data_IF_993884272117
#
_entry.id   IF_993884272117
#
_cell.length_a   1.000
_cell.length_b   1.000
_cell.length_c   1.000
_cell.angle_alpha   90.00
_cell.angle_beta   90.00
_cell.angle_gamma   90.00
#
_symmetry.space_group_name_H-M   'P 1'
#
loop_
_entity.id
_entity.type
_entity.pdbx_description
1 polymer ?
#
# COMPACT_ATOMS: atom_id res chain seq x y z
N UNK A 1 57.44 -25.16 31.87
CA UNK A 1 57.29 -25.03 30.59
C UNK A 1 55.61 -26.02 30.20
N UNK A 2 54.68 -25.03 30.34
CA UNK A 2 53.26 -25.45 30.11
C UNK A 2 53.04 -25.71 28.51
N UNK A 3 53.02 -26.19 27.34
CA UNK A 3 52.74 -25.81 26.26
C UNK A 3 51.16 -25.98 26.08
N UNK A 4 50.67 -24.92 25.55
CA UNK A 4 49.07 -24.80 24.84
C UNK A 4 48.80 -25.27 24.57
N UNK A 5 47.13 -26.05 24.80
CA UNK A 5 46.80 -27.17 24.25
C UNK A 5 45.71 -26.26 22.48
N UNK A 6 45.97 -25.40 21.84
CA UNK A 6 45.53 -24.56 21.41
C UNK A 6 46.62 -24.83 19.81
N UNK A 7 47.88 -25.54 19.87
CA UNK A 7 48.52 -25.13 18.64
C UNK A 7 48.64 -26.37 17.63
N UNK A 8 47.41 -27.04 17.50
CA UNK A 8 47.42 -28.38 16.55
C UNK A 8 45.85 -28.46 15.55
N UNK A 9 45.27 -27.18 15.37
CA UNK A 9 44.34 -27.34 14.49
C UNK A 9 44.83 -27.34 12.93
N UNK A 10 44.62 -28.42 12.60
CA UNK A 10 45.22 -28.62 10.84
C UNK A 10 44.82 -27.36 9.83
N UNK A 11 45.62 -26.63 9.20
CA UNK A 11 45.50 -26.10 8.43
C UNK A 11 44.28 -25.81 7.19
N UNK A 12 43.43 -26.81 7.36
CA UNK A 12 42.73 -27.46 6.64
C UNK A 12 40.97 -27.40 7.06
N UNK A 13 41.08 -26.57 8.17
CA UNK A 13 40.06 -26.34 9.24
C UNK A 13 39.61 -24.63 9.01
N UNK A 14 40.27 -23.65 8.75
CA UNK A 14 40.04 -22.37 8.06
C UNK A 14 40.03 -22.11 6.52
N UNK A 15 39.98 -23.06 5.58
CA UNK A 15 39.36 -22.86 4.65
C UNK A 15 37.96 -22.96 3.86
N UNK A 16 37.20 -22.55 4.95
CA UNK A 16 35.48 -21.89 4.05
C UNK A 16 36.15 -20.78 3.19
N UNK A 17 36.61 -21.40 2.25
CA UNK A 17 36.21 -20.10 0.66
C UNK A 17 35.16 -19.76 0.75
N UNK A 18 34.75 -18.76 0.95
CA UNK A 18 33.52 -18.09 0.71
C UNK A 18 33.46 -18.59 -0.93
N UNK A 19 32.40 -19.71 -0.91
CA UNK A 19 32.41 -20.47 -2.61
C UNK A 19 31.30 -19.52 -2.76
N UNK A 20 31.28 -18.55 -3.82
CA UNK A 20 30.56 -17.75 -4.47
C UNK A 20 29.41 -18.46 -4.69
N UNK A 21 28.28 -18.41 -4.44
CA UNK A 21 26.68 -19.09 -4.74
C UNK A 21 26.65 -19.78 -6.24
N UNK A 22 25.99 -21.29 -6.49
CA UNK A 22 25.80 -20.86 -8.02
C UNK A 22 25.61 -19.98 -8.63
N UNK A 23 25.45 -19.95 -10.15
CA UNK A 23 24.76 -18.76 -10.49
C UNK A 23 23.10 -18.76 -10.88
N UNK A 24 22.68 -20.00 -10.62
CA UNK A 24 21.44 -20.39 -10.01
C UNK A 24 20.68 -19.69 -8.76
N UNK A 25 22.01 -19.65 -8.06
CA UNK A 25 21.30 -19.48 -6.39
C UNK A 25 21.68 -17.60 -6.33
N UNK A 26 22.51 -17.26 -7.24
CA UNK A 26 22.67 -15.80 -7.30
C UNK A 26 22.19 -15.09 -8.35
N UNK A 27 21.15 -15.72 -8.91
CA UNK A 27 20.06 -15.15 -9.66
C UNK A 27 18.77 -15.39 -8.94
N UNK A 28 18.97 -16.43 -8.06
CA UNK A 28 17.84 -16.08 -7.21
C UNK A 28 17.82 -14.95 -6.39
N UNK A 29 18.81 -14.67 -5.73
CA UNK A 29 19.30 -14.03 -4.61
C UNK A 29 19.24 -12.07 -5.07
N UNK A 30 19.34 -12.48 -6.55
CA UNK A 30 19.45 -10.90 -6.79
C UNK A 30 17.98 -10.34 -7.24
N UNK A 31 17.35 -11.48 -7.56
CA UNK A 31 15.82 -11.25 -8.09
C UNK A 31 14.62 -11.32 -6.72
N UNK A 32 15.40 -11.86 -5.19
CA UNK A 32 14.77 -11.44 -4.08
C UNK A 32 15.13 -10.09 -4.14
N UNK A 33 16.09 -9.85 -4.02
CA UNK A 33 16.68 -8.48 -3.70
C UNK A 33 15.96 -7.29 -4.27
N UNK A 34 16.06 -7.52 -5.63
CA UNK A 34 15.01 -6.27 -6.50
C UNK A 34 13.25 -6.75 -6.08
N UNK A 35 12.92 -7.91 -5.57
CA UNK A 35 11.67 -7.69 -5.17
C UNK A 35 11.97 -6.91 -3.81
N UNK A 36 12.33 -6.85 -2.49
CA UNK A 36 12.01 -6.35 -1.61
C UNK A 36 12.56 -4.90 -1.71
N UNK A 37 13.75 -4.64 -2.78
CA UNK A 37 13.47 -2.76 -3.15
C UNK A 37 12.50 -2.34 -3.71
N UNK A 38 11.95 -3.34 -4.96
CA UNK A 38 10.27 -2.65 -5.00
C UNK A 38 9.24 -2.86 -3.97
N UNK A 39 8.97 -3.60 -3.29
CA UNK A 39 8.58 -3.85 -2.27
C UNK A 39 8.42 -2.30 -1.12
N UNK A 40 9.54 -2.27 -1.07
CA UNK A 40 9.98 -1.01 0.16
C UNK A 40 9.66 0.32 -0.23
N UNK A 41 9.46 0.22 -2.18
CA UNK A 41 9.56 1.53 -2.60
C UNK A 41 8.25 1.89 -2.82
N UNK A 42 7.25 0.90 -2.54
CA UNK A 42 5.55 1.39 -2.87
C UNK A 42 4.98 1.31 -1.81
N UNK A 43 5.54 0.64 -0.41
CA UNK A 43 4.64 0.40 0.91
C UNK A 43 4.46 1.59 1.18
N UNK A 44 4.92 2.64 1.67
CA UNK A 44 4.54 3.89 2.21
C UNK A 44 3.02 4.73 1.48
N UNK A 45 3.26 4.47 0.19
CA UNK A 45 2.67 4.71 -1.03
C UNK A 45 1.01 3.77 -1.13
N UNK A 46 1.16 3.28 -0.81
CA UNK A 46 0.33 1.87 -1.23
C UNK A 46 -0.62 1.86 0.31
N UNK A 47 0.17 2.14 1.46
CA UNK A 47 -0.34 2.35 2.35
C UNK A 47 -1.20 3.83 2.18
N UNK A 48 -1.17 5.07 2.41
CA UNK A 48 -1.87 5.97 2.08
C UNK A 48 -2.93 5.51 1.07
N UNK A 49 -2.99 4.80 -0.01
CA UNK A 49 -4.01 4.93 -0.60
C UNK A 49 -4.58 3.75 -0.16
N UNK A 50 -4.62 2.63 0.86
CA UNK A 50 -5.30 1.88 1.39
C UNK A 50 -5.90 2.29 2.73
N UNK A 51 -5.19 3.57 2.95
CA UNK A 51 -5.62 4.20 3.95
C UNK A 51 -6.79 5.33 4.23
N UNK A 52 -6.77 6.20 2.53
CA UNK A 52 -7.46 7.03 2.29
C UNK A 52 -9.06 6.02 2.36
N UNK A 53 -9.07 4.65 1.14
CA UNK A 53 -10.26 4.15 0.83
C UNK A 53 -10.75 3.65 2.06
N UNK A 54 -9.99 3.21 3.02
CA UNK A 54 -10.81 2.21 4.47
C UNK A 54 -10.92 2.97 5.27
N UNK A 55 -10.32 4.10 5.44
CA UNK A 55 -10.63 4.76 6.60
C UNK A 55 -10.12 4.64 8.00
N UNK A 56 -9.64 3.63 7.79
CA UNK A 56 -8.60 3.02 9.27
C UNK A 56 -7.21 2.24 9.14
N UNK A 57 -6.54 2.68 9.87
CA UNK A 57 -4.81 2.42 10.01
C UNK A 57 -4.66 0.66 9.81
N UNK A 58 -5.22 0.07 10.80
CA UNK A 58 -4.87 -1.35 11.21
C UNK A 58 -5.41 -1.75 9.59
N UNK A 59 -6.51 -1.75 9.27
CA UNK A 59 -7.36 -2.68 8.08
C UNK A 59 -6.33 -1.97 6.71
N UNK A 60 -5.67 -0.43 6.52
CA UNK A 60 -4.95 -0.35 5.63
C UNK A 60 -3.43 -0.92 5.77
N UNK A 61 -2.98 -1.24 6.72
CA UNK A 61 -1.97 -1.83 7.24
C UNK A 61 -1.98 -3.53 6.75
N UNK A 62 -3.07 -3.91 7.26
CA UNK A 62 -2.82 -5.11 7.28
C UNK A 62 -3.75 -6.34 5.06
N UNK A 63 -4.18 -4.91 4.55
CA UNK A 63 -4.19 -4.71 3.04
C UNK A 63 -2.77 -4.64 2.45
N UNK A 64 -2.07 -3.66 2.57
CA UNK A 64 -0.70 -3.47 2.02
C UNK A 64 -0.22 -4.77 2.51
N UNK A 65 0.19 -5.80 3.98
CA UNK A 65 0.93 -6.56 3.69
C UNK A 65 0.33 -7.82 2.90
N UNK A 66 -1.26 -8.31 3.40
CA UNK A 66 -1.79 -9.05 2.38
C UNK A 66 -1.22 -8.86 0.63
N UNK A 67 -1.15 -7.88 0.01
CA UNK A 67 -0.79 -7.36 -1.27
C UNK A 67 0.53 -7.40 -1.16
N UNK A 68 0.96 -7.19 -0.43
CA UNK A 68 2.89 -7.73 -0.83
C UNK A 68 3.42 -9.32 -0.63
N UNK A 69 2.51 -9.48 0.36
CA UNK A 69 2.68 -10.94 0.25
C UNK A 69 2.20 -12.12 -0.65
N UNK A 70 1.18 -11.65 -1.38
CA UNK A 70 0.48 -12.02 -2.61
C UNK A 70 1.21 -12.27 -3.85
N UNK A 71 2.19 -10.88 -3.86
CA UNK A 71 2.52 -10.58 -4.78
C UNK A 71 4.15 -11.57 -4.84
N UNK A 72 5.10 -11.62 -3.79
CA UNK A 72 5.94 -12.25 -3.43
C UNK A 72 5.71 -13.49 -3.68
N UNK A 73 4.79 -14.31 -3.24
CA UNK A 73 4.23 -15.62 -3.15
C UNK A 73 3.78 -15.84 -4.77
N UNK A 74 3.19 -15.00 -5.16
CA UNK A 74 2.44 -16.01 -7.05
C UNK A 74 3.21 -15.34 -7.89
N UNK A 75 4.45 -14.24 -7.94
CA UNK A 75 4.65 -13.45 -9.39
C UNK A 75 6.00 -12.95 -9.31
N UNK A 76 6.83 -13.20 -8.19
CA UNK A 76 7.86 -13.09 -7.34
C UNK A 76 8.99 -13.22 -9.29
N UNK A 77 8.12 -14.73 -9.74
CA UNK A 77 9.35 -14.79 -10.64
C UNK A 77 8.54 -14.22 -12.11
N UNK A 78 7.80 -13.19 -12.17
CA UNK A 78 7.52 -12.20 -12.93
C UNK A 78 8.82 -11.41 -13.68
N UNK A 79 9.07 -10.77 -14.80
CA UNK A 79 9.10 -9.40 -15.19
C UNK A 79 9.15 -8.15 -14.03
N UNK A 80 10.09 -7.62 -13.51
CA UNK A 80 10.03 -6.63 -12.69
C UNK A 80 8.94 -4.90 -13.22
N UNK A 81 9.07 -5.12 -14.54
CA UNK A 81 7.96 -3.87 -15.19
C UNK A 81 7.06 -4.71 -14.72
N UNK A 82 6.39 -5.53 -14.78
CA UNK A 82 5.08 -6.29 -14.90
C UNK A 82 4.45 -5.81 -12.86
N UNK A 83 5.40 -5.97 -12.03
CA UNK A 83 5.49 -5.80 -10.99
C UNK A 83 4.47 -4.98 -10.18
N UNK A 84 4.78 -3.95 -10.50
CA UNK A 84 4.02 -2.39 -10.42
C UNK A 84 2.06 -2.46 -10.63
N UNK A 85 1.91 -2.97 -11.86
CA UNK A 85 0.90 -2.84 -12.33
C UNK A 85 0.11 -4.04 -11.75
N UNK A 86 0.56 -4.71 -11.31
CA UNK A 86 0.02 -6.48 -10.71
C UNK A 86 0.15 -5.86 -9.07
N UNK A 87 0.87 -5.31 -8.26
CA UNK A 87 0.78 -5.20 -7.37
C UNK A 87 -0.29 -4.39 -6.62
N UNK A 88 -0.41 -3.05 -7.40
CA UNK A 88 -1.99 -1.99 -7.55
C UNK A 88 -2.88 -2.75 -7.78
N UNK A 89 -3.07 -4.14 -8.61
CA UNK A 89 -4.18 -4.59 -8.73
C UNK A 89 -4.85 -5.49 -7.56
N UNK A 90 -3.63 -6.05 -6.93
CA UNK A 90 -3.63 -6.83 -5.67
C UNK A 90 -4.40 -5.83 -4.51
N UNK A 91 -3.97 -5.06 -4.08
CA UNK A 91 -4.31 -3.85 -3.60
C UNK A 91 -5.46 -3.38 -3.93
N UNK A 92 -5.91 -3.49 -4.99
CA UNK A 92 -7.45 -2.87 -5.39
C UNK A 92 -8.30 -3.78 -5.23
N UNK A 93 -7.75 -5.01 -5.34
CA UNK A 93 -9.24 -6.38 -4.79
C UNK A 93 -8.79 -6.28 -3.51
N UNK A 94 -8.15 -6.26 -2.38
CA UNK A 94 -8.10 -6.23 -1.26
C UNK A 94 -8.70 -5.30 -0.57
N UNK A 95 -8.45 -4.12 -0.81
CA UNK A 95 -9.43 -3.11 -0.35
C UNK A 95 -11.03 -3.16 -0.79
N UNK A 96 -11.17 -3.49 -2.03
CA UNK A 96 -12.98 -3.45 -2.59
C UNK A 96 -13.54 -4.96 -1.88
N UNK A 97 -12.83 -6.06 -1.09
CA UNK A 97 -12.94 -6.86 -0.76
C UNK A 97 -13.72 -6.19 1.06
N UNK A 98 -12.76 -5.53 1.73
CA UNK A 98 -12.42 -4.94 2.78
C UNK A 98 -13.93 -4.24 3.20
N UNK A 99 -13.92 -3.55 1.94
CA UNK A 99 -15.40 -2.58 2.26
C UNK A 99 -16.43 -3.55 1.58
N UNK A 100 -16.50 -4.59 1.03
CA UNK A 100 -17.56 -5.39 0.97
C UNK A 100 -18.01 -5.91 2.20
N UNK A 101 -16.99 -6.63 2.90
CA UNK A 101 -17.25 -7.10 4.07
C UNK A 101 -17.61 -6.46 5.37
N UNK A 102 -17.39 -4.95 5.25
CA UNK A 102 -17.61 -4.03 6.21
C UNK A 102 -19.30 -3.41 5.70
N UNK A 103 -19.47 -3.57 4.74
CA UNK A 103 -21.01 -3.14 3.69
C UNK A 103 -22.26 -4.19 4.48
N UNK A 104 -21.29 -5.63 4.12
CA UNK A 104 -22.09 -6.78 4.73
C UNK A 104 -22.45 -6.71 6.14
N UNK A 105 -21.31 -6.44 6.70
CA UNK A 105 -21.45 -6.27 8.59
C UNK A 105 -21.99 -5.30 8.92
N UNK A 106 -22.35 -4.16 8.40
CA UNK A 106 -23.29 -3.19 8.63
C UNK A 106 -24.74 -3.59 8.23
N UNK A 107 -24.64 -3.95 7.43
CA UNK A 107 -26.36 -4.58 6.72
C UNK A 107 -26.44 -5.30 7.69
N UNK A 108 -25.84 -6.43 7.84
CA UNK A 108 -26.60 -7.42 9.05
C UNK A 108 -26.82 -6.89 10.44
N UNK A 109 -25.50 -6.41 10.80
CA UNK A 109 -25.77 -5.24 12.25
C UNK A 109 -27.59 -4.65 12.34
N UNK A 110 -27.73 -3.62 11.34
CA UNK A 110 -28.56 -3.49 11.01
C UNK A 110 -30.08 -3.45 10.90
N UNK A 111 -29.97 -5.34 10.61
CA UNK A 111 -31.20 -6.35 10.76
C UNK A 111 -31.43 -7.26 11.99
N UNK A 112 -30.63 -6.82 12.88
CA UNK A 112 -30.48 -7.46 13.89
C UNK A 112 -31.43 -6.50 15.04
N UNK A 113 -32.57 -6.48 15.40
CA UNK A 113 -33.56 -6.07 16.79
C UNK A 113 -33.51 -6.11 17.85
N UNK A 114 -31.86 -6.74 18.56
CA UNK A 114 -31.73 -6.97 19.36
C UNK A 114 -30.74 -7.03 20.16
N UNK A 115 -30.05 -5.68 20.26
CA UNK A 115 -28.64 -4.92 20.77
C UNK A 115 -28.95 -3.13 20.81
N UNK A 116 -30.15 -2.82 21.58
CA UNK A 116 -29.67 -1.83 21.80
C UNK A 116 -29.26 -1.79 23.44
N UNK A 117 -28.19 -0.79 23.47
CA UNK A 117 -26.98 -0.54 24.81
C UNK A 117 -25.84 -0.92 24.64
N UNK A 118 -25.06 -1.60 23.36
CA UNK A 118 -23.47 -0.40 24.04
C UNK A 118 -23.30 -0.15 22.40
N UNK A 119 -23.25 1.26 22.22
CA UNK A 119 -22.52 1.86 21.31
C UNK A 119 -21.49 1.33 20.83
N UNK A 120 -21.01 1.07 19.89
CA UNK A 120 -19.63 1.30 19.41
C UNK A 120 -19.41 2.70 19.41
N UNK A 121 -18.58 3.31 20.06
CA UNK A 121 -18.03 4.41 19.76
C UNK A 121 -17.35 4.47 18.51
N UNK A 122 -18.42 5.22 17.78
CA UNK A 122 -17.62 5.95 16.33
C UNK A 122 -16.15 6.06 16.93
N UNK A 123 -15.08 5.73 17.48
CA UNK A 123 -13.58 6.23 17.32
C UNK A 123 -13.80 7.67 16.01
N UNK A 124 -14.20 8.42 16.79
CA UNK A 124 -13.84 9.65 15.90
C UNK A 124 -12.32 9.67 16.85
N UNK A 125 -11.68 9.08 16.12
CA UNK A 125 -9.97 9.16 16.31
C UNK A 125 -9.86 10.65 16.50
N UNK A 126 -9.80 11.09 17.29
CA UNK A 126 -8.95 11.92 18.17
C UNK A 126 -7.25 12.08 16.96
N UNK A 127 -7.10 12.77 16.06
CA UNK A 127 -6.22 13.27 15.60
C UNK A 127 -5.17 13.40 16.66
N UNK A 128 -3.89 12.04 16.93
CA UNK A 128 -3.06 12.44 17.82
C UNK A 128 -2.06 13.38 17.17
N UNK A 129 -2.08 14.44 16.95
CA UNK A 129 -1.56 15.56 16.58
C UNK A 129 0.19 15.21 17.25
N UNK A 130 0.63 14.15 16.37
CA UNK A 130 2.23 14.23 16.36
C UNK A 130 2.47 15.75 16.54
N UNK A 131 2.85 15.98 18.02
CA UNK A 131 3.16 17.12 18.41
C UNK A 131 4.99 17.25 18.41
N UNK A 132 5.19 18.05 17.30
CA UNK A 132 6.32 18.43 16.43
C UNK A 132 5.96 19.99 16.16
N UNK A 133 7.10 20.89 17.61
CA UNK A 133 6.81 22.09 17.49
C UNK A 133 7.55 22.54 16.19
N UNK A 134 6.73 23.20 15.04
CA UNK A 134 7.61 24.40 13.73
C UNK A 134 6.08 24.90 13.60
N UNK A 135 6.26 26.85 13.00
CA UNK A 135 5.13 27.10 13.24
C UNK A 135 4.55 27.30 11.54
N UNK A 136 3.47 27.83 11.94
CA UNK A 136 2.37 28.76 10.74
C UNK A 136 2.66 27.71 8.94
N UNK A 137 3.86 27.37 8.96
CA UNK A 137 3.22 27.40 7.22
C UNK A 137 3.16 25.57 7.51
N UNK A 138 3.58 24.59 8.03
CA UNK A 138 3.36 23.46 8.12
C UNK A 138 1.86 23.20 9.04
N UNK A 139 1.15 23.90 9.86
CA UNK A 139 -0.17 23.75 9.85
C UNK A 139 -1.09 24.55 8.58
N UNK A 140 -0.96 25.24 7.90
CA UNK A 140 -1.45 25.24 6.38
C UNK A 140 -1.35 24.26 5.87
N UNK A 141 -0.32 24.08 5.64
CA UNK A 141 0.37 22.13 4.55
C UNK A 141 -0.45 21.31 5.50
N UNK A 142 -0.73 21.15 6.69
CA UNK A 142 -1.30 19.90 6.83
C UNK A 142 -3.22 20.04 6.90
N UNK A 143 -3.44 21.58 7.47
CA UNK A 143 -4.92 21.45 6.88
C UNK A 143 -5.61 21.46 5.72
N UNK A 144 -4.23 22.09 4.79
CA UNK A 144 -4.74 21.73 3.24
C UNK A 144 -5.04 20.52 2.69
N UNK A 145 -4.01 19.22 3.43
CA UNK A 145 -3.86 18.01 3.18
C UNK A 145 -4.73 16.97 3.88
N UNK A 146 -5.74 17.14 4.65
CA UNK A 146 -6.35 17.25 5.17
C UNK A 146 -7.60 17.32 5.11
N UNK A 147 -7.74 18.48 3.83
CA UNK A 147 -9.06 18.93 3.02
C UNK A 147 -8.55 17.83 1.59
N UNK A 148 -7.55 17.62 1.21
CA UNK A 148 -7.54 16.93 -0.11
C UNK A 148 -7.69 15.47 0.69
N UNK A 149 -7.06 14.97 1.76
CA UNK A 149 -7.72 13.31 1.92
C UNK A 149 -8.91 13.15 1.95
N UNK A 150 -9.55 14.15 2.74
CA UNK A 150 -11.08 14.26 2.90
C UNK A 150 -12.03 14.07 1.72
N UNK A 151 -11.62 14.70 0.74
CA UNK A 151 -12.22 15.65 -1.19
C UNK A 151 -11.97 13.85 -1.73
N UNK A 152 -10.71 13.55 -1.73
CA UNK A 152 -10.17 12.21 -2.44
C UNK A 152 -11.20 10.46 -1.74
N UNK A 153 -11.28 10.83 -0.58
CA UNK A 153 -11.69 9.94 0.47
C UNK A 153 -13.86 9.73 -0.13
N UNK A 154 -14.07 10.76 -0.32
CA UNK A 154 -15.24 11.23 -0.81
C UNK A 154 -15.35 10.94 -2.35
N UNK A 155 -14.97 10.95 -3.15
CA UNK A 155 -14.67 10.23 -4.37
C UNK A 155 -15.62 8.78 -4.30
N UNK A 156 -16.35 8.71 -5.90
CA UNK A 156 -17.00 7.00 -6.11
C UNK A 156 -15.82 6.44 -6.19
N UNK A 157 -15.47 5.15 -5.53
CA UNK A 157 -14.77 4.35 -5.30
C UNK A 157 -13.88 4.22 -6.63
N UNK A 158 -14.34 4.22 -8.00
CA UNK A 158 -13.55 3.89 -9.16
C UNK A 158 -13.11 5.02 -9.93
N UNK A 159 -13.45 6.49 -9.58
CA UNK A 159 -12.65 7.86 -9.47
C UNK A 159 -11.72 7.79 -8.71
N UNK A 160 -11.92 7.52 -7.69
CA UNK A 160 -10.92 7.46 -6.35
C UNK A 160 -9.45 6.43 -7.07
N UNK A 161 -9.90 5.00 -7.42
CA UNK A 161 -8.99 4.53 -7.89
C UNK A 161 -8.11 4.88 -8.94
N UNK A 162 -8.86 5.82 -9.86
CA UNK A 162 -8.21 6.42 -11.49
C UNK A 162 -7.12 7.54 -10.95
N UNK A 163 -7.90 8.56 -10.02
CA UNK A 163 -7.15 9.81 -9.99
C UNK A 163 -5.99 8.88 -9.46
N UNK A 164 -5.76 8.33 -8.06
CA UNK A 164 -4.43 7.59 -6.93
C UNK A 164 -4.09 7.07 -7.93
N UNK A 165 -3.96 6.31 -8.55
CA UNK A 165 -3.00 5.46 -9.92
C UNK A 165 -2.41 6.47 -10.70
N UNK A 166 -3.18 7.27 -10.81
CA UNK A 166 -2.74 8.04 -12.04
C UNK A 166 -1.64 9.26 -11.31
N UNK A 167 -1.86 9.85 -10.52
CA UNK A 167 -1.57 11.36 -9.78
C UNK A 167 -0.17 10.62 -8.46
N UNK A 168 -0.73 10.20 -7.93
CA UNK A 168 0.35 9.28 -6.92
C UNK A 168 1.44 7.94 -7.24
N UNK A 169 0.94 7.29 -8.15
CA UNK A 169 1.63 6.56 -8.53
C UNK A 169 2.33 6.42 -10.02
N UNK A 170 2.02 7.59 -10.61
CA UNK A 170 2.47 7.97 -12.03
C UNK A 170 2.09 6.68 -13.16
N UNK A 171 1.48 5.48 -12.59
CA UNK A 171 0.83 4.82 -13.88
C UNK A 171 0.20 5.45 -14.88
N UNK A 172 0.79 4.62 -16.23
CA UNK A 172 0.14 5.06 -17.85
C UNK A 172 -1.24 4.89 -17.52
N UNK A 173 -1.96 4.85 -18.57
CA UNK A 173 -3.57 4.62 -18.82
C UNK A 173 -3.28 2.77 -19.27
N UNK A 174 -2.82 2.37 -19.53
CA UNK A 174 -3.04 0.83 -19.71
C UNK A 174 -2.74 0.24 -18.70
N UNK A 175 -1.73 0.34 -18.04
CA UNK A 175 -0.98 -0.10 -16.62
C UNK A 175 -2.12 0.18 -15.40
N UNK A 176 -2.88 1.39 -15.49
CA UNK A 176 -3.81 1.79 -14.83
C UNK A 176 -4.94 1.02 -14.88
N UNK A 177 -5.36 0.61 -16.27
CA UNK A 177 -6.55 -0.22 -16.79
C UNK A 177 -6.03 -1.48 -16.28
N UNK A 178 -4.85 -2.32 -15.94
CA UNK A 178 -4.62 -3.74 -15.67
C UNK A 178 -4.71 -3.47 -14.12
N UNK A 179 -4.17 -2.53 -13.40
CA UNK A 179 -4.16 -2.32 -12.02
C UNK A 179 -6.21 -2.45 -11.87
N UNK A 180 -7.20 -1.50 -11.94
CA UNK A 180 -8.17 -1.87 -12.41
C UNK A 180 -9.28 -2.57 -12.88
N UNK A 181 -8.94 -3.29 -13.61
CA UNK A 181 -9.29 -4.56 -14.09
C UNK A 181 -10.58 -4.07 -14.68
N UNK A 182 -9.93 -2.80 -16.06
CA UNK A 182 -10.99 -2.07 -16.59
C UNK A 182 -10.45 -1.53 -18.17
N UNK A 183 -11.56 -1.10 -18.93
CA UNK A 183 -10.75 -0.91 -19.97
C UNK A 183 -9.98 0.70 -19.87
N UNK A 184 -9.16 0.73 -21.15
CA UNK A 184 -8.46 2.59 -21.30
C UNK A 184 -9.16 3.52 -20.87
N UNK A 185 -10.58 3.42 -21.82
CA UNK A 185 -11.53 4.28 -21.76
C UNK A 185 -12.22 4.75 -20.65
N UNK A 186 -12.62 3.65 -19.78
CA UNK A 186 -12.99 3.64 -18.43
C UNK A 186 -12.41 4.25 -17.72
N UNK A 187 -10.75 4.17 -17.72
CA UNK A 187 -10.10 4.69 -16.45
C UNK A 187 -10.16 6.35 -17.37
N UNK A 188 -9.62 6.63 -18.35
CA UNK A 188 -9.72 8.39 -18.68
C UNK A 188 -11.37 8.39 -18.42
N UNK A 189 -12.34 8.09 -18.27
CA UNK A 189 -13.67 8.43 -18.05
C UNK A 189 -13.43 8.89 -16.60
N UNK A 190 -13.35 7.91 -15.87
CA UNK A 190 -13.13 7.56 -14.08
C UNK A 190 -12.45 8.73 -13.93
N UNK A 191 -11.08 8.86 -14.30
CA UNK A 191 -9.80 9.84 -13.87
C UNK A 191 -10.91 11.54 -14.36
N UNK A 192 -11.01 11.87 -15.75
CA UNK A 192 -12.10 13.31 -15.76
C UNK A 192 -12.61 13.20 -14.52
N UNK A 193 -13.97 12.14 -14.91
CA UNK A 193 -14.65 12.98 -13.06
C UNK A 193 -14.34 13.42 -11.91
N UNK A 194 -13.21 12.35 -11.44
CA UNK A 194 -12.45 12.81 -10.34
C UNK A 194 -11.56 13.88 -10.38
N UNK A 195 -11.09 14.58 -11.16
CA UNK A 195 -10.43 15.57 -11.37
C UNK A 195 -11.63 16.97 -11.53
N UNK A 196 -12.14 16.49 -12.50
CA UNK A 196 -13.79 17.70 -12.06
C UNK A 196 -14.67 17.56 -10.82
N UNK A 197 -14.63 16.65 -9.99
CA UNK A 197 -14.92 16.41 -9.06
C UNK A 197 -14.20 17.06 -7.61
N UNK A 198 -12.98 17.03 -7.63
CA UNK A 198 -12.33 17.79 -7.02
C UNK A 198 -11.82 18.89 -7.35
N UNK A 199 -11.96 19.24 -8.43
CA UNK A 199 -11.89 20.94 -8.70
C UNK A 199 -13.02 21.57 -8.21
N UNK A 200 -14.28 20.87 -8.15
CA UNK A 200 -15.75 21.97 -7.62
C UNK A 200 -15.61 21.14 -5.91
N UNK A 201 -14.75 20.50 -5.84
CA UNK A 201 -15.00 20.37 -4.20
C UNK A 201 -13.65 21.44 -3.34
N UNK A 202 -12.59 21.39 -3.86
CA UNK A 202 -11.18 22.67 -3.19
C UNK A 202 -11.32 23.87 -4.05
N UNK A 203 -12.15 24.56 -4.64
CA UNK A 203 -12.43 25.59 -5.34
C UNK A 203 -11.05 26.00 -6.13
N UNK A 204 -10.82 27.44 -5.70
CA UNK A 204 -9.26 27.93 -6.38
C UNK A 204 -8.29 27.67 -6.04
N UNK A 205 -8.55 26.58 -5.33
CA UNK A 205 -6.78 26.52 -4.50
C UNK A 205 -6.09 25.30 -5.54
N UNK A 206 -6.54 24.63 -6.19
CA UNK A 206 -6.12 24.24 -7.42
C UNK A 206 -5.19 25.25 -8.91
#
# INVERSE_FOLDING_TARGET
>A
MLTSPFDTLPAAALRWEAQSPPAEERQILDQVHTLDQFLASVEKRAFRIARIAVRHDDDALDIVQDAMLQLARRYAQRPSEEWRPLFYRILQNRIRDCQRRRKVRAGVMAWLPWRSHDEPEVDVIETVADTAPQPSHQAITGEALQVLEQALAALPQRQQQAFMLRNFEELDVAATALAMGCSAGSVKTHYSRAVHTLRERLGEVW
#
